data_IF_939768852632
#
_entry.id   IF_939768852632
#
_cell.length_a   1.000
_cell.length_b   1.000
_cell.length_c   1.000
_cell.angle_alpha   90.00
_cell.angle_beta   90.00
_cell.angle_gamma   90.00
#
_symmetry.space_group_name_H-M   'P 1'
#
loop_
_entity.id
_entity.type
_entity.pdbx_description
1 polymer ?
#
# COMPACT_ATOMS: atom_id res chain seq x y z
N UNK A 1 2.66 9.43 3.87
CA UNK A 1 2.29 10.46 2.84
C UNK A 1 2.74 10.40 1.69
N UNK A 2 4.61 9.88 1.65
CA UNK A 2 5.50 9.82 1.07
C UNK A 2 6.05 8.67 0.19
N UNK A 3 5.12 7.64 0.58
CA UNK A 3 5.54 6.01 0.02
C UNK A 3 5.06 6.15 -1.49
N UNK A 4 5.98 5.89 -2.56
CA UNK A 4 5.95 5.21 -3.28
C UNK A 4 6.26 4.54 -4.00
N UNK A 5 6.34 3.80 -5.44
CA UNK A 5 7.03 2.43 -5.65
C UNK A 5 7.27 2.44 -6.54
N UNK A 6 9.10 2.21 -6.33
CA UNK A 6 9.93 2.73 -7.44
C UNK A 6 10.48 1.19 -7.91
N UNK A 7 10.19 0.94 -8.95
CA UNK A 7 10.50 -0.36 -9.82
C UNK A 7 9.75 -1.43 -8.78
N UNK A 8 8.38 -0.97 -8.51
CA UNK A 8 7.33 -2.26 -8.01
C UNK A 8 7.80 -1.93 -6.54
N UNK A 9 8.37 -0.85 -5.80
CA UNK A 9 9.12 -1.75 -4.68
C UNK A 9 8.98 -0.41 -3.72
N UNK A 10 8.62 -0.41 -2.46
CA UNK A 10 8.08 0.55 -1.75
C UNK A 10 9.13 1.37 -1.11
N UNK A 11 8.83 2.79 -1.35
CA UNK A 11 10.24 3.84 -1.00
C UNK A 11 9.37 4.62 -0.19
N UNK A 12 10.34 5.72 0.75
CA UNK A 12 9.86 6.56 1.44
C UNK A 12 10.17 8.05 0.45
N UNK A 13 9.76 8.46 -0.62
CA UNK A 13 10.25 9.31 -1.33
C UNK A 13 11.02 10.72 -0.45
N UNK A 14 10.74 11.01 0.47
CA UNK A 14 11.61 12.03 1.25
C UNK A 14 12.75 11.48 1.59
N UNK A 15 13.18 10.55 1.80
CA UNK A 15 14.48 9.93 1.94
C UNK A 15 15.27 9.55 0.93
N UNK A 16 14.76 9.54 -0.67
CA UNK A 16 14.99 9.42 -2.05
C UNK A 16 15.96 10.53 -2.62
N UNK A 17 16.73 10.45 -2.98
CA UNK A 17 17.20 11.98 -4.17
C UNK A 17 16.45 11.46 -5.49
N UNK A 18 16.51 13.04 -5.71
CA UNK A 18 15.44 12.28 -7.21
C UNK A 18 16.50 12.12 -8.22
N UNK A 19 18.14 12.12 -8.36
CA UNK A 19 19.05 11.40 -8.90
C UNK A 19 19.23 10.06 -8.88
N UNK A 20 18.64 9.62 -7.94
CA UNK A 20 18.55 7.97 -7.37
C UNK A 20 17.61 7.40 -8.05
N UNK A 21 16.86 8.13 -8.63
CA UNK A 21 15.63 7.29 -9.31
C UNK A 21 15.56 7.65 -11.17
N UNK A 22 16.45 8.29 -11.89
CA UNK A 22 16.73 8.20 -13.30
C UNK A 22 17.08 6.59 -13.72
N UNK A 23 15.93 6.69 -14.74
CA UNK A 23 15.68 5.88 -15.33
C UNK A 23 14.77 4.15 -14.79
N UNK A 24 14.36 5.02 -13.45
CA UNK A 24 13.25 3.91 -12.88
C UNK A 24 11.95 4.28 -13.11
N UNK A 25 11.27 3.57 -12.95
CA UNK A 25 9.60 3.82 -12.98
C UNK A 25 9.34 4.30 -11.14
N UNK A 26 8.37 5.52 -11.23
CA UNK A 26 7.91 5.87 -9.87
C UNK A 26 5.98 5.92 -10.11
N UNK A 27 5.75 5.09 -8.77
CA UNK A 27 4.42 5.10 -9.08
C UNK A 27 3.78 5.47 -8.17
N UNK A 28 3.29 6.50 -7.69
CA UNK A 28 1.73 7.51 -6.99
C UNK A 28 0.74 6.01 -7.01
N UNK A 29 0.41 6.85 -5.82
CA UNK A 29 -0.70 6.57 -5.13
C UNK A 29 -2.20 6.99 -6.77
N UNK A 30 -1.88 7.96 -6.99
CA UNK A 30 -2.69 8.60 -8.14
C UNK A 30 -2.83 7.99 -9.81
N UNK A 31 -1.64 6.45 -9.97
CA UNK A 31 -0.92 6.03 -10.71
C UNK A 31 -2.45 4.20 -10.41
N UNK A 32 -2.54 4.30 -9.66
CA UNK A 32 -3.10 2.70 -9.25
C UNK A 32 -4.12 2.53 -9.70
N UNK A 33 -5.25 3.03 -9.82
CA UNK A 33 -6.33 2.62 -10.66
C UNK A 33 -6.22 2.42 -11.94
N UNK A 34 -6.84 2.05 -12.76
CA UNK A 34 -7.12 1.37 -13.98
C UNK A 34 -7.26 2.42 -14.59
N UNK A 35 -7.22 2.63 -15.70
CA UNK A 35 -7.67 3.57 -17.06
C UNK A 35 -9.36 4.18 -16.91
N UNK A 36 -9.16 2.93 -16.73
CA UNK A 36 -11.27 2.41 -16.48
C UNK A 36 -11.85 2.99 -15.56
N UNK A 37 -11.12 3.37 -14.45
CA UNK A 37 -11.40 3.47 -12.51
C UNK A 37 -11.66 2.35 -12.34
N UNK A 38 -11.16 1.07 -12.90
CA UNK A 38 -11.43 0.35 -12.06
C UNK A 38 -10.09 -0.01 -10.54
N UNK A 39 -10.51 -0.32 -9.78
CA UNK A 39 -9.77 -0.08 -8.14
C UNK A 39 -8.80 -1.00 -8.28
N UNK A 40 -7.87 -0.73 -7.77
CA UNK A 40 -6.50 -1.90 -7.44
C UNK A 40 -7.57 -3.15 -6.33
N UNK A 41 -6.67 -4.05 -6.92
CA UNK A 41 -7.49 -4.91 -5.09
C UNK A 41 -7.40 -3.98 -3.72
N UNK A 42 -5.94 -3.55 -3.64
CA UNK A 42 -5.98 -3.05 -2.37
C UNK A 42 -6.82 -2.07 -2.10
N UNK A 43 -7.03 -0.87 -3.03
CA UNK A 43 -8.10 0.49 -2.89
C UNK A 43 -8.97 -0.22 -2.50
N UNK A 44 -9.89 -1.54 -3.46
CA UNK A 44 -10.94 -2.40 -2.89
C UNK A 44 -11.17 -2.74 -1.76
N UNK A 45 -10.22 -3.58 -0.74
CA UNK A 45 -10.25 -3.86 0.58
C UNK A 45 -10.36 -2.98 1.30
N UNK A 46 -9.79 -1.53 1.40
CA UNK A 46 -9.87 -0.72 1.87
C UNK A 46 -11.42 -0.21 2.19
N UNK A 47 -12.13 -0.10 0.79
CA UNK A 47 -13.16 0.41 1.02
C UNK A 47 -14.89 -0.62 1.86
N UNK A 48 -13.77 -2.21 1.35
CA UNK A 48 -14.62 -2.57 2.22
C UNK A 48 -14.54 -3.46 3.80
N UNK A 49 -13.20 -3.13 3.81
CA UNK A 49 -12.60 -3.13 5.40
C UNK A 49 -13.23 -1.64 6.13
N UNK A 50 -13.46 -0.72 5.50
CA UNK A 50 -13.49 0.46 6.14
C UNK A 50 -12.33 0.70 7.26
N UNK A 51 -10.71 0.56 6.92
CA UNK A 51 -9.96 0.94 6.95
C UNK A 51 -9.33 1.92 8.01
N UNK A 52 -10.38 3.02 8.07
CA UNK A 52 -9.62 4.16 8.08
C UNK A 52 -10.62 5.31 8.75
N UNK A 53 -10.27 6.36 9.54
CA UNK A 53 -10.87 7.38 10.09
C UNK A 53 -10.31 8.60 9.13
N UNK A 54 -9.45 9.29 9.64
CA UNK A 54 -9.34 10.45 8.73
C UNK A 54 -8.63 10.06 7.31
N UNK A 55 -8.04 9.08 7.25
CA UNK A 55 -7.77 8.53 5.85
C UNK A 55 -6.42 9.39 5.35
N UNK A 56 -5.92 9.95 6.34
CA UNK A 56 -5.04 10.82 5.79
C UNK A 56 -3.83 10.28 5.50
N UNK A 57 -3.20 8.91 6.46
CA UNK A 57 -1.97 8.42 6.18
C UNK A 57 -2.13 6.12 5.28
N UNK A 58 -3.67 6.88 4.68
CA UNK A 58 -4.29 5.49 3.61
C UNK A 58 -3.10 5.67 2.36
N UNK A 59 -2.87 6.83 1.65
CA UNK A 59 -2.03 7.07 0.48
C UNK A 59 -0.73 6.35 1.08
N UNK A 60 -0.18 6.44 2.35
CA UNK A 60 1.15 5.12 2.67
C UNK A 60 1.13 3.91 2.38
N UNK A 61 -0.31 3.84 2.95
CA UNK A 61 -0.35 2.48 3.90
C UNK A 61 -1.28 1.44 2.36
N UNK A 62 -1.42 1.79 1.60
CA UNK A 62 -2.00 1.14 0.49
C UNK A 62 -1.22 1.45 -0.38
N UNK A 63 0.18 2.19 -0.95
CA UNK A 63 1.45 2.19 -1.79
C UNK A 63 2.66 0.66 -0.83
N UNK A 64 2.58 1.03 0.05
CA UNK A 64 3.15 -0.26 1.12
C UNK A 64 2.31 -1.40 0.72
N UNK A 65 1.21 -1.65 1.15
CA UNK A 65 0.64 -2.59 0.64
C UNK A 65 0.74 -3.46 -0.84
N UNK A 66 0.71 -2.63 -1.70
CA UNK A 66 0.79 -3.07 -3.50
C UNK A 66 1.94 -3.85 -3.35
N UNK A 67 3.12 -3.00 -2.42
CA UNK A 67 4.21 -3.78 -2.32
C UNK A 67 4.75 -4.94 -1.83
N UNK A 68 3.41 -4.91 -0.55
CA UNK A 68 3.35 -6.47 0.02
C UNK A 68 2.85 -7.87 -0.73
N UNK A 69 1.82 -6.76 -1.09
CA UNK A 69 1.08 -8.09 -2.19
C UNK A 69 1.82 -8.65 -3.72
N UNK A 70 2.73 -7.69 -3.86
CA UNK A 70 3.40 -8.40 -5.08
C UNK A 70 4.61 -9.19 -4.75
N UNK A 71 5.45 -8.68 -3.33
CA UNK A 71 6.30 -9.61 -3.26
C UNK A 71 6.18 -11.08 -2.42
N UNK A 72 4.70 -11.00 -1.20
CA UNK A 72 4.16 -12.10 -0.80
C UNK A 72 2.86 -11.99 -1.13
N UNK A 73 2.16 -12.98 -2.13
CA UNK A 73 0.74 -12.96 -2.10
C UNK A 73 0.01 -13.36 -0.92
N UNK A 74 0.77 -14.53 0.16
CA UNK A 74 0.56 -14.84 1.17
C UNK A 74 0.80 -14.73 2.64
N UNK A 75 0.94 -13.19 2.28
CA UNK A 75 1.63 -13.28 3.83
C UNK A 75 0.73 -13.60 5.11
N UNK A 76 1.27 -13.79 6.62
CA UNK A 76 0.48 -13.72 7.53
C UNK A 76 0.54 -12.63 8.17
N UNK A 77 -0.42 -12.60 9.02
CA UNK A 77 -0.58 -11.28 9.60
C UNK A 77 0.67 -10.46 10.47
N UNK A 78 1.60 -10.89 11.13
CA UNK A 78 2.81 -11.06 11.30
C UNK A 78 3.54 -10.20 10.48
N UNK A 79 3.30 -10.83 9.24
CA UNK A 79 4.59 -10.91 8.18
C UNK A 79 3.90 -8.77 7.41
N UNK A 80 2.89 -8.74 7.21
CA UNK A 80 1.88 -7.89 6.93
C UNK A 80 2.23 -6.39 8.06
N UNK A 81 2.46 -6.82 9.18
CA UNK A 81 2.67 -5.49 10.19
C UNK A 81 4.16 -5.64 10.34
N UNK A 82 4.78 -6.17 9.80
CA UNK A 82 6.45 -6.25 9.80
C UNK A 82 6.39 -5.38 8.65
N UNK A 83 6.21 -5.63 7.52
CA UNK A 83 6.14 -5.02 6.59
C UNK A 83 5.30 -3.90 5.81
N UNK A 84 4.10 -2.95 7.24
CA UNK A 84 3.94 -1.86 7.16
C UNK A 84 4.30 -1.26 8.43
N UNK A 85 4.96 -1.96 9.29
CA UNK A 85 5.88 -0.78 10.36
C UNK A 85 6.27 0.20 10.13
N UNK A 86 6.62 1.01 8.98
CA UNK A 86 7.30 2.17 8.32
C UNK A 86 6.24 3.26 8.28
N UNK A 87 4.96 2.93 8.14
CA UNK A 87 3.83 3.94 8.16
C UNK A 87 3.08 3.76 9.37
N UNK A 88 2.65 5.07 10.05
CA UNK A 88 2.35 5.83 11.06
C UNK A 88 0.55 5.89 10.42
N UNK A 89 -0.56 5.67 11.52
CA UNK A 89 -1.69 5.99 11.58
C UNK A 89 -1.63 6.84 12.74
N UNK A 90 -2.01 8.25 13.05
CA UNK A 90 -2.09 8.99 13.87
C UNK A 90 -3.61 8.69 15.15
N UNK A 91 -4.58 8.34 14.12
CA UNK A 91 -5.72 7.75 14.80
C UNK A 91 -5.57 6.33 15.26
N UNK A 92 -4.39 5.77 15.24
CA UNK A 92 -4.24 4.46 15.48
C UNK A 92 -5.43 3.27 15.16
N UNK A 93 -5.23 3.09 14.27
CA UNK A 93 -6.59 2.32 13.79
C UNK A 93 -5.64 0.69 13.19
N UNK A 94 -4.40 0.63 13.46
CA UNK A 94 -3.87 -0.25 13.02
C UNK A 94 -4.41 -1.76 12.95
N UNK A 95 -5.21 -1.95 14.11
CA UNK A 95 -6.17 -3.78 13.57
C UNK A 95 -6.45 -3.44 12.14
N UNK A 96 -7.57 -2.48 11.95
CA UNK A 96 -8.36 -2.18 10.89
C UNK A 96 -7.43 -1.92 9.76
N UNK A 97 -6.14 -1.62 9.50
CA UNK A 97 -5.17 -1.21 8.58
C UNK A 97 -4.88 -3.11 8.27
N UNK A 98 -4.40 -3.51 9.35
CA UNK A 98 -3.98 -5.09 8.67
C UNK A 98 -4.69 -5.52 8.42
N UNK A 99 -6.77 -5.97 8.67
CA UNK A 99 -7.78 -5.77 8.22
C UNK A 99 -7.30 -6.20 6.57
N UNK A 100 -7.60 -4.95 6.18
CA UNK A 100 -7.25 -4.15 5.01
C UNK A 100 -6.04 -5.20 4.38
N UNK A 101 -5.27 -5.21 4.75
CA UNK A 101 -3.79 -5.93 4.29
C UNK A 101 -4.16 -7.43 3.75
N UNK A 102 -4.97 -8.35 4.74
CA UNK A 102 -5.14 -9.70 4.50
C UNK A 102 -6.08 -9.88 3.69
N UNK A 103 -7.18 -8.66 3.49
CA UNK A 103 -8.08 -8.92 2.59
C UNK A 103 -7.83 -8.52 1.39
N UNK A 104 -6.73 -7.23 1.39
CA UNK A 104 -5.85 -7.13 -0.11
C UNK A 104 -5.10 -8.06 -0.33
N UNK A 105 -4.78 -9.31 0.01
CA UNK A 105 -3.78 -10.56 0.11
C UNK A 105 -4.27 -11.27 -0.75
N UNK A 106 -6.23 -11.50 0.05
CA UNK A 106 -6.81 -12.83 -0.36
C UNK A 106 -7.62 -12.13 -2.06
N UNK A 107 -7.78 -11.05 -2.25
CA UNK A 107 -8.39 -10.79 -3.41
C UNK A 107 -6.98 -10.30 -4.45
N UNK A 108 -5.86 -10.22 -4.21
CA UNK A 108 -4.79 -10.06 -5.26
C UNK A 108 -4.92 -11.70 -5.68
N UNK A 109 -4.96 -13.06 -4.79
CA UNK A 109 -4.49 -13.85 -5.07
C UNK A 109 -5.54 -14.45 -5.50
N UNK A 110 -6.45 -14.12 -6.06
CA UNK A 110 -8.07 -14.31 -7.00
C UNK A 110 -7.71 -14.71 -8.23
N UNK A 111 -6.87 -12.96 -8.78
CA UNK A 111 -6.46 -12.48 -9.63
C UNK A 111 -5.23 -12.97 -10.67
#
# INVERSE_FOLDING_TARGET
>A
ACTVLINGVSHYSCSILTHQVRGREVLTIEGLEAADGTLHPVQQAVIEEQGFQCAFCMPGFVMSMVSLVDENPNPTRAEAAQHLSGNLCRCADYNKILNVAMRASEYSRRV
#
